data_IF_102549301778
#
_entry.id   IF_102549301778
#
_cell.length_a   1.000
_cell.length_b   1.000
_cell.length_c   1.000
_cell.angle_alpha   90.00
_cell.angle_beta   90.00
_cell.angle_gamma   90.00
#
_symmetry.space_group_name_H-M   'P 1'
#
loop_
_entity.id
_entity.type
_entity.pdbx_description
1 polymer ?
#
# COMPACT_ATOMS: atom_id res chain seq x y z
N UNK A 1 45.37 -50.71 -44.83
CA UNK A 1 44.36 -49.75 -44.62
C UNK A 1 42.84 -49.81 -43.56
N UNK A 2 42.59 -49.55 -41.97
CA UNK A 2 41.57 -49.77 -41.54
C UNK A 2 40.24 -49.12 -42.14
N UNK A 3 38.91 -49.98 -41.57
CA UNK A 3 38.12 -49.32 -41.12
C UNK A 3 37.29 -50.45 -40.32
N UNK A 4 36.99 -50.87 -39.20
CA UNK A 4 35.89 -51.87 -38.17
C UNK A 4 34.71 -50.49 -38.53
N UNK A 5 33.42 -51.10 -38.81
CA UNK A 5 31.98 -49.90 -38.60
C UNK A 5 31.37 -50.55 -37.71
N UNK A 6 31.74 -50.43 -36.25
CA UNK A 6 30.36 -50.07 -34.97
C UNK A 6 28.87 -50.24 -35.11
N UNK A 7 28.91 -51.73 -34.73
CA UNK A 7 26.98 -51.99 -34.78
C UNK A 7 26.68 -50.86 -33.55
N UNK A 8 25.90 -50.06 -33.72
CA UNK A 8 25.15 -49.01 -32.35
C UNK A 8 23.95 -49.68 -32.25
N UNK A 9 23.72 -50.46 -31.09
CA UNK A 9 22.31 -50.75 -30.40
C UNK A 9 22.62 -50.04 -29.47
N UNK A 10 21.41 -49.34 -28.39
CA UNK A 10 21.17 -49.10 -26.45
C UNK A 10 20.16 -47.71 -27.02
N UNK A 11 18.52 -48.27 -27.00
CA UNK A 11 18.31 -47.74 -25.93
C UNK A 11 17.91 -46.54 -25.57
N UNK A 12 16.43 -45.72 -25.02
CA UNK A 12 15.57 -46.30 -24.76
C UNK A 12 14.49 -45.47 -24.66
N UNK A 13 13.30 -45.30 -25.12
CA UNK A 13 11.36 -44.88 -25.21
C UNK A 13 10.63 -45.05 -23.86
N UNK A 14 10.96 -44.24 -22.95
CA UNK A 14 10.43 -44.04 -21.66
C UNK A 14 10.56 -42.20 -21.15
N UNK A 15 9.68 -41.36 -21.65
CA UNK A 15 9.09 -40.45 -20.94
C UNK A 15 7.32 -40.70 -20.56
N UNK A 16 7.26 -41.16 -19.31
CA UNK A 16 5.76 -41.23 -19.30
C UNK A 16 6.14 -40.29 -17.92
N UNK A 17 5.97 -39.11 -17.59
CA UNK A 17 5.59 -38.59 -16.21
C UNK A 17 3.96 -37.73 -16.25
N UNK A 18 3.29 -38.43 -15.45
CA UNK A 18 1.89 -38.72 -15.60
C UNK A 18 1.57 -37.08 -14.50
N UNK A 19 0.61 -36.99 -15.53
CA UNK A 19 -0.16 -35.78 -14.13
C UNK A 19 -0.64 -36.25 -12.56
N UNK A 20 -0.77 -35.16 -11.85
CA UNK A 20 -1.42 -34.70 -10.84
C UNK A 20 -1.30 -34.01 -9.46
N UNK A 21 -1.87 -32.83 -9.47
CA UNK A 21 -1.93 -32.29 -8.21
C UNK A 21 -1.66 -30.70 -8.71
N UNK A 22 -3.04 -29.90 -8.21
CA UNK A 22 -4.14 -29.75 -7.28
C UNK A 22 -3.44 -28.46 -6.87
N UNK A 23 -5.42 -27.75 -6.81
CA UNK A 23 -6.13 -26.95 -5.65
C UNK A 23 -5.02 -25.73 -5.57
N UNK A 24 -4.91 -25.18 -6.15
CA UNK A 24 -3.90 -23.39 -6.52
C UNK A 24 -5.58 -22.42 -7.33
N UNK A 25 -6.74 -22.39 -6.29
CA UNK A 25 -7.86 -21.80 -7.06
C UNK A 25 -8.58 -20.72 -5.88
N UNK A 26 -7.83 -20.05 -4.91
CA UNK A 26 -8.69 -18.99 -3.94
C UNK A 26 -7.71 -17.85 -3.60
N UNK A 27 -6.84 -17.68 -4.60
CA UNK A 27 -5.68 -16.34 -4.25
C UNK A 27 -5.76 -15.50 -5.55
N UNK A 28 -6.22 -15.37 -6.51
CA UNK A 28 -6.18 -14.85 -7.92
C UNK A 28 -7.65 -13.74 -7.82
N UNK A 29 -8.03 -13.65 -6.79
CA UNK A 29 -9.19 -13.15 -6.92
C UNK A 29 -9.22 -11.44 -5.82
N UNK A 30 -8.10 -11.66 -5.14
CA UNK A 30 -7.56 -10.42 -4.09
C UNK A 30 -6.72 -9.20 -5.09
N UNK A 31 -6.11 -9.57 -5.85
CA UNK A 31 -5.32 -8.16 -6.72
C UNK A 31 -6.26 -7.86 -7.37
N UNK A 32 -7.24 -8.42 -8.09
CA UNK A 32 -8.00 -7.52 -8.97
C UNK A 32 -8.61 -6.45 -8.29
N UNK A 33 -9.04 -5.99 -7.24
CA UNK A 33 -9.84 -5.16 -6.28
C UNK A 33 -8.88 -3.83 -6.05
N UNK A 34 -8.38 -4.06 -5.94
CA UNK A 34 -7.26 -2.84 -5.46
C UNK A 34 -6.25 -2.41 -6.74
N UNK A 35 -6.60 -1.26 -6.78
CA UNK A 35 -5.91 -0.03 -7.95
C UNK A 35 -4.82 0.61 -7.40
N UNK A 36 -3.33 0.26 -7.21
CA UNK A 36 -2.48 0.78 -7.22
C UNK A 36 -2.22 1.95 -7.65
N UNK A 37 -1.84 3.23 -7.12
CA UNK A 37 -1.24 4.63 -7.55
C UNK A 37 0.10 4.26 -8.19
N UNK A 38 0.23 5.26 -9.18
CA UNK A 38 1.86 5.67 -9.36
C UNK A 38 2.49 6.49 -8.04
N UNK A 39 3.86 6.47 -8.06
CA UNK A 39 4.61 7.21 -6.75
C UNK A 39 4.02 8.47 -6.84
N UNK A 40 4.22 9.21 -7.49
CA UNK A 40 3.21 10.45 -8.31
C UNK A 40 1.76 11.08 -7.75
N UNK A 41 1.23 10.07 -8.50
CA UNK A 41 -0.21 9.84 -7.79
C UNK A 41 -0.36 9.72 -6.48
N UNK A 42 0.27 8.79 -5.72
CA UNK A 42 0.41 8.33 -4.77
C UNK A 42 0.64 9.81 -3.56
N UNK A 43 1.72 10.50 -3.76
CA UNK A 43 2.42 11.25 -2.82
C UNK A 43 1.73 12.34 -3.36
N UNK A 44 0.63 13.19 -4.60
CA UNK A 44 -0.32 13.72 -4.51
C UNK A 44 -1.74 13.41 -3.64
N UNK A 45 -1.86 12.02 -3.46
CA UNK A 45 -3.61 11.89 -2.69
C UNK A 45 -3.03 11.75 -1.32
N UNK A 46 -2.12 11.22 -0.84
CA UNK A 46 -1.09 11.59 1.18
C UNK A 46 -1.28 13.38 1.14
N UNK A 47 -0.16 13.81 0.33
CA UNK A 47 -0.36 15.20 0.31
C UNK A 47 -2.31 15.69 0.62
N UNK A 48 -2.72 15.82 -0.34
CA UNK A 48 -4.11 16.04 -0.36
C UNK A 48 -5.19 15.58 0.89
N UNK A 49 -4.71 14.56 1.27
CA UNK A 49 -5.18 14.05 2.25
C UNK A 49 -4.69 14.67 3.63
N UNK A 50 -3.40 14.93 3.87
CA UNK A 50 -3.15 15.62 4.76
C UNK A 50 -3.70 17.19 5.08
N UNK A 51 -3.64 17.74 4.23
CA UNK A 51 -4.31 19.15 3.54
C UNK A 51 -5.75 19.22 4.49
N UNK A 52 -6.48 17.96 3.85
CA UNK A 52 -7.62 18.03 4.09
C UNK A 52 -8.12 17.44 5.89
N UNK A 53 -7.30 16.61 6.25
CA UNK A 53 -7.21 15.87 7.54
C UNK A 53 -6.92 17.23 8.47
N UNK A 54 -6.11 18.18 8.18
CA UNK A 54 -5.66 19.23 9.20
C UNK A 54 -6.63 20.19 9.02
N UNK A 55 -7.55 20.32 8.16
CA UNK A 55 -8.71 21.13 7.90
C UNK A 55 -9.75 21.22 8.93
N UNK A 56 -10.05 20.00 9.32
CA UNK A 56 -10.95 19.11 10.08
C UNK A 56 -10.04 18.73 11.72
N UNK A 57 -9.30 18.65 11.61
CA UNK A 57 -8.23 18.25 12.90
C UNK A 57 -7.16 19.38 13.28
N UNK A 58 -7.26 20.41 13.95
CA UNK A 58 -6.54 21.70 13.57
C UNK A 58 -5.20 21.39 14.49
N UNK A 59 -5.71 20.21 15.19
CA UNK A 59 -4.43 20.18 16.55
C UNK A 59 -3.56 18.75 16.52
N UNK A 60 -3.78 18.36 14.80
CA UNK A 60 -2.41 17.41 14.35
C UNK A 60 -1.22 17.86 14.35
N UNK A 61 -0.21 17.52 14.83
CA UNK A 61 1.70 18.21 15.15
C UNK A 61 1.68 17.08 13.90
N UNK A 62 1.13 15.97 13.66
CA UNK A 62 2.34 14.88 12.63
C UNK A 62 1.15 14.15 12.06
N UNK A 63 1.54 13.91 10.28
CA UNK A 63 0.67 12.58 10.11
C UNK A 63 2.09 11.76 9.65
N UNK A 64 1.79 10.80 9.46
CA UNK A 64 2.67 9.93 8.88
C UNK A 64 1.90 8.83 8.36
N UNK A 65 2.29 8.68 7.16
CA UNK A 65 1.69 7.37 6.00
C UNK A 65 3.28 6.52 6.14
N UNK A 66 2.17 5.53 6.40
CA UNK A 66 3.19 4.27 6.52
C UNK A 66 3.11 3.32 5.45
N UNK A 67 2.74 3.53 4.70
CA UNK A 67 2.43 2.84 3.25
C UNK A 67 1.80 3.30 1.81
N UNK A 68 2.29 3.30 1.08
CA UNK A 68 0.85 4.02 -0.17
C UNK A 68 -0.05 3.37 0.25
N UNK A 69 -0.98 4.36 -0.53
CA UNK A 69 -2.36 4.51 -0.50
C UNK A 69 -2.65 3.23 -1.80
N UNK A 70 -3.78 3.16 -2.26
CA UNK A 70 -4.79 2.19 -2.49
C UNK A 70 -6.16 2.42 -2.89
N UNK A 71 -6.88 2.38 -4.10
CA UNK A 71 -8.15 2.65 -4.73
C UNK A 71 -8.95 0.98 -3.49
N UNK A 72 -9.69 1.01 -3.28
CA UNK A 72 -10.68 0.14 -2.37
C UNK A 72 -11.61 -0.39 -3.56
N UNK A 73 -12.30 -1.84 -3.36
CA UNK A 73 -13.63 -1.47 -4.51
C UNK A 73 -14.66 -0.81 -4.32
N UNK A 74 -14.75 0.37 -3.17
CA UNK A 74 -15.86 1.12 -3.35
C UNK A 74 -15.21 2.32 -4.16
N UNK A 75 -13.89 2.53 -4.75
CA UNK A 75 -13.41 3.40 -5.49
C UNK A 75 -12.65 4.66 -5.40
N UNK A 76 -12.31 4.27 -3.23
CA UNK A 76 -12.16 5.47 -2.54
C UNK A 76 -10.73 5.01 -2.70
N UNK A 77 -9.82 6.03 -2.78
CA UNK A 77 -8.41 5.65 -2.23
C UNK A 77 -8.33 6.14 -0.64
N UNK A 78 -7.41 5.44 -0.08
CA UNK A 78 -6.87 5.24 1.23
C UNK A 78 -5.77 4.77 1.56
N UNK A 79 -4.51 5.61 2.49
CA UNK A 79 -3.82 4.81 2.94
C UNK A 79 -3.60 4.76 4.89
N UNK A 80 -2.78 3.53 4.86
CA UNK A 80 -2.83 3.54 6.47
C UNK A 80 -1.52 4.65 7.13
N UNK A 81 -2.29 5.22 8.16
CA UNK A 81 -1.27 6.75 8.79
C UNK A 81 -1.15 6.33 10.59
N UNK A 82 -0.02 7.18 11.01
CA UNK A 82 -0.27 7.12 12.05
C UNK A 82 -0.11 8.92 11.98
N UNK A 83 -1.42 9.19 13.26
CA UNK A 83 -1.49 10.73 13.56
C UNK A 83 -0.99 11.06 14.87
N UNK A 84 0.11 12.14 14.95
CA UNK A 84 0.88 12.58 16.44
C UNK A 84 -0.22 13.50 16.72
N UNK A 85 -0.80 13.65 18.18
CA UNK A 85 -1.59 15.17 19.12
C UNK A 85 -1.19 14.84 20.00
N UNK A 86 -0.49 15.95 20.16
CA UNK A 86 0.00 16.17 21.65
C UNK A 86 1.23 15.25 21.91
N UNK A 87 1.90 14.68 21.04
CA UNK A 87 2.96 13.67 21.29
C UNK A 87 2.33 12.49 21.72
N UNK A 88 1.05 11.95 21.13
CA UNK A 88 0.78 10.80 21.20
C UNK A 88 -0.24 10.46 20.13
N UNK A 89 0.42 8.99 19.80
CA UNK A 89 0.01 8.59 17.97
C UNK A 89 -1.14 7.74 18.27
N UNK A 90 -1.90 7.67 17.08
CA UNK A 90 -3.63 7.29 16.48
C UNK A 90 -3.02 6.96 15.32
N UNK A 91 -3.37 5.47 15.39
CA UNK A 91 -3.52 4.71 13.78
C UNK A 91 -4.87 5.23 13.01
N UNK A 92 -4.69 5.34 11.84
CA UNK A 92 -5.38 5.84 10.96
C UNK A 92 -5.52 5.02 9.64
N UNK A 93 -6.82 5.27 8.91
CA UNK A 93 -6.90 5.03 7.80
C UNK A 93 -7.41 6.21 6.63
N UNK A 94 -6.69 6.60 6.40
CA UNK A 94 -6.94 8.23 5.75
C UNK A 94 -7.04 8.50 4.19
N UNK A 95 -8.03 9.10 3.51
CA UNK A 95 -8.27 9.22 2.38
C UNK A 95 -8.64 10.59 2.44
N UNK A 96 -8.50 11.68 1.01
CA UNK A 96 -8.77 12.55 0.94
C UNK A 96 -10.55 13.82 1.49
N UNK A 97 -11.69 12.68 1.46
CA UNK A 97 -13.02 12.47 2.12
C UNK A 97 -13.09 11.92 2.99
N UNK A 98 -12.60 11.02 3.49
CA UNK A 98 -12.85 9.73 4.06
C UNK A 98 -11.78 9.34 5.07
N UNK A 99 -11.91 8.88 6.48
CA UNK A 99 -11.04 8.60 7.42
C UNK A 99 -11.64 7.41 8.52
N UNK A 100 -10.87 6.60 8.93
CA UNK A 100 -11.16 5.70 10.03
C UNK A 100 -10.31 5.14 10.77
N UNK A 101 -10.39 4.39 11.84
CA UNK A 101 -9.22 4.23 13.03
C UNK A 101 -9.69 4.48 14.03
N UNK A 102 -8.77 5.14 15.13
CA UNK A 102 -8.70 5.31 16.62
C UNK A 102 -8.93 6.33 16.62
N UNK A 103 -10.28 6.66 18.03
CA UNK A 103 -10.51 7.48 18.01
C UNK A 103 -9.73 8.73 18.70
N UNK A 104 -9.82 9.82 17.47
CA UNK A 104 -8.71 11.10 17.90
C UNK A 104 -9.55 11.98 19.01
N UNK A 105 -8.81 12.47 19.29
CA UNK A 105 -9.01 13.34 20.88
C UNK A 105 -9.62 14.97 19.78
N UNK A 106 -11.19 15.37 20.21
CA UNK A 106 -11.65 16.39 19.69
C UNK A 106 -10.92 17.87 19.86
N UNK A 107 -10.61 18.43 18.73
CA UNK A 107 -9.73 19.94 19.19
C UNK A 107 -10.77 20.78 19.39
N UNK A 108 -9.91 21.51 20.36
CA UNK A 108 -11.17 22.56 21.49
C UNK A 108 -11.68 23.76 20.04
N UNK A 109 -12.66 24.21 20.66
CA UNK A 109 -13.10 25.30 20.01
C UNK A 109 -12.54 26.38 19.88
N UNK A 110 -12.04 26.69 18.95
CA UNK A 110 -11.29 28.16 18.26
C UNK A 110 -9.82 27.95 18.40
N UNK A 111 -9.38 26.48 18.82
CA UNK A 111 -8.10 26.19 18.48
C UNK A 111 -7.76 26.84 17.15
N UNK A 112 -6.23 27.61 17.31
CA UNK A 112 -5.55 27.71 15.94
C UNK A 112 -5.25 27.06 15.39
N UNK A 113 -4.76 26.27 14.26
CA UNK A 113 -4.28 25.60 13.41
C UNK A 113 -2.83 25.79 13.41
N UNK A 114 -1.95 24.94 14.08
CA UNK A 114 -0.58 24.53 14.07
C UNK A 114 -0.27 24.25 12.62
N UNK A 115 1.20 24.17 12.63
CA UNK A 115 1.85 23.72 11.53
C UNK A 115 1.71 21.91 11.85
N UNK A 116 1.46 21.48 10.66
CA UNK A 116 1.26 20.09 10.68
C UNK A 116 2.32 19.47 9.79
N UNK A 117 3.39 18.76 10.50
CA UNK A 117 4.05 18.07 9.61
C UNK A 117 3.97 16.74 8.84
N UNK A 118 4.32 16.24 7.64
CA UNK A 118 3.45 15.18 6.85
C UNK A 118 4.96 14.15 6.35
N UNK A 119 4.70 13.05 6.93
CA UNK A 119 6.07 12.22 6.36
C UNK A 119 5.37 11.66 5.24
N UNK A 120 6.11 10.90 4.20
CA UNK A 120 4.96 10.48 3.16
C UNK A 120 5.74 9.09 3.05
N UNK A 121 4.97 8.24 2.27
CA UNK A 121 5.25 6.60 2.41
C UNK A 121 6.68 6.65 1.43
N UNK A 122 6.88 7.86 1.12
CA UNK A 122 8.15 7.83 -0.13
C UNK A 122 9.25 7.71 0.70
N UNK A 123 9.12 8.37 1.72
CA UNK A 123 10.53 8.85 2.84
C UNK A 123 10.83 10.05 2.75
N UNK A 124 10.09 11.00 1.38
CA UNK A 124 9.56 12.85 1.94
C UNK A 124 8.98 12.78 2.86
N UNK A 125 9.40 13.94 3.11
CA UNK A 125 8.40 15.16 4.27
C UNK A 125 8.00 16.74 3.66
N UNK A 126 7.28 17.20 4.35
CA UNK A 126 7.22 18.99 4.16
C UNK A 126 6.74 19.54 5.48
N UNK A 127 6.46 20.51 5.80
CA UNK A 127 5.73 21.31 6.40
C UNK A 127 4.28 21.95 6.10
N UNK A 128 3.26 21.91 6.43
CA UNK A 128 2.09 22.55 5.92
C UNK A 128 1.70 23.65 7.17
N UNK A 129 1.53 24.89 6.44
CA UNK A 129 0.50 25.87 7.65
C UNK A 129 -0.78 25.75 7.84
#
# INVERSE_FOLDING_TARGET
MHAAGSVRRVASCAVVVALLAGLTGCSFIADTLQRKTTPAENHKYQRITAVNTKKYWPNIDVITFVEEGSFLGSGTWSANAVVTIDGKDYRQILGPYSGGGEDLPLPVAGQPSSSLTVNYSDGSSEVIG
#
